data_IF_394366951469
#
_entry.id   IF_394366951469
#
_cell.length_a   1.000
_cell.length_b   1.000
_cell.length_c   1.000
_cell.angle_alpha   90.00
_cell.angle_beta   90.00
_cell.angle_gamma   90.00
#
_symmetry.space_group_name_H-M   'P 1'
#
loop_
_entity.id
_entity.type
_entity.pdbx_description
1 polymer ?
#
# COMPACT_ATOMS: atom_id res chain seq x y z
N UNK A 1 8.44 -12.95 2.41
CA UNK A 1 8.32 -11.91 2.91
C UNK A 1 6.36 -12.11 2.80
N UNK A 2 5.21 -12.60 3.38
CA UNK A 2 4.15 -12.69 2.77
C UNK A 2 3.05 -11.13 2.95
N UNK A 3 2.10 -11.85 1.92
CA UNK A 3 1.46 -10.57 1.18
C UNK A 3 1.22 -9.31 2.31
N UNK A 4 0.49 -10.40 3.36
CA UNK A 4 0.12 -9.35 4.57
C UNK A 4 1.06 -8.62 4.87
N UNK A 5 2.09 -8.86 5.29
CA UNK A 5 3.32 -8.16 5.62
C UNK A 5 3.82 -7.24 4.57
N UNK A 6 3.41 -7.02 3.78
CA UNK A 6 4.13 -6.35 2.52
C UNK A 6 3.26 -4.93 2.82
N UNK A 7 1.11 -5.55 2.19
CA UNK A 7 0.30 -4.64 2.36
C UNK A 7 0.13 -3.71 3.49
N UNK A 8 0.64 -4.43 5.33
CA UNK A 8 0.75 -3.81 6.40
C UNK A 8 1.90 -2.56 6.26
N UNK A 9 2.63 -3.04 5.70
CA UNK A 9 4.20 -2.01 6.02
C UNK A 9 3.90 -0.90 4.60
N UNK A 10 3.34 -1.54 3.58
CA UNK A 10 2.77 -0.43 2.98
C UNK A 10 1.38 0.59 3.33
N UNK A 11 0.60 0.06 3.75
CA UNK A 11 -0.30 1.50 4.34
C UNK A 11 0.28 2.18 5.40
N UNK A 12 1.45 1.41 6.70
CA UNK A 12 2.43 1.87 7.33
C UNK A 12 3.22 3.45 6.30
N UNK A 13 3.57 2.90 5.58
CA UNK A 13 4.52 3.84 4.53
C UNK A 13 3.76 4.71 4.15
N UNK A 14 2.80 4.65 3.28
CA UNK A 14 2.03 5.77 2.82
C UNK A 14 1.57 6.83 4.33
N UNK A 15 1.38 5.84 5.36
CA UNK A 15 0.58 7.14 6.61
C UNK A 15 2.27 7.61 7.06
N UNK A 16 3.72 7.17 7.32
CA UNK A 16 4.17 7.98 7.79
C UNK A 16 5.21 8.75 6.82
N UNK A 17 5.15 7.86 5.34
CA UNK A 17 6.52 8.72 4.45
C UNK A 17 5.64 8.76 2.92
N UNK A 18 4.45 9.65 3.32
CA UNK A 18 3.45 9.49 2.08
C UNK A 18 4.45 10.75 0.97
N UNK A 19 4.78 11.48 1.57
CA UNK A 19 5.91 12.45 0.87
C UNK A 19 6.91 11.85 0.00
N UNK A 20 7.11 10.66 0.02
CA UNK A 20 8.42 9.72 -1.07
C UNK A 20 7.02 9.11 -2.17
N UNK A 21 6.17 9.38 -1.88
CA UNK A 21 5.34 8.30 -3.04
C UNK A 21 4.53 9.40 -4.08
N UNK A 22 5.00 9.22 -5.30
CA UNK A 22 4.37 10.34 -6.47
C UNK A 22 3.14 9.84 -6.53
N UNK A 23 2.20 10.93 -6.97
CA UNK A 23 1.20 10.75 -7.23
C UNK A 23 0.60 9.44 -7.61
N UNK A 24 1.49 9.73 -9.19
CA UNK A 24 0.97 8.81 -10.55
C UNK A 24 1.02 7.51 -10.19
N UNK A 25 2.39 6.85 -9.09
CA UNK A 25 2.69 5.55 -8.18
C UNK A 25 1.48 5.22 -7.43
N UNK A 26 0.73 6.36 -7.15
CA UNK A 26 -0.84 5.89 -6.26
C UNK A 26 -1.61 5.58 -6.65
N UNK A 27 -1.86 6.25 -7.84
CA UNK A 27 -3.00 6.45 -8.93
C UNK A 27 -3.23 4.86 -9.60
N UNK A 28 -1.62 4.47 -10.18
CA UNK A 28 -1.18 3.17 -10.52
C UNK A 28 -1.66 1.98 -9.74
N UNK A 29 -1.24 2.26 -8.33
CA UNK A 29 -1.91 1.49 -7.21
C UNK A 29 -3.22 1.11 -7.00
N UNK A 30 -3.57 2.48 -7.27
CA UNK A 30 -5.39 1.97 -6.52
C UNK A 30 -6.23 1.94 -7.78
N UNK A 31 -5.70 1.49 -9.64
CA UNK A 31 -6.25 1.19 -10.33
C UNK A 31 -6.08 -0.36 -10.42
N UNK A 32 -4.41 -0.91 -10.00
CA UNK A 32 -4.21 -2.09 -9.82
C UNK A 32 -4.77 -3.32 -9.03
N UNK A 33 -5.13 -2.60 -7.71
CA UNK A 33 -5.77 -2.73 -6.77
C UNK A 33 -7.60 -3.31 -7.15
N UNK A 34 -8.04 -1.94 -7.74
CA UNK A 34 -9.35 -1.67 -8.00
C UNK A 34 -9.66 -3.29 -8.80
N UNK A 35 -8.96 -3.80 -9.98
CA UNK A 35 -8.79 -4.67 -10.86
C UNK A 35 -8.69 -6.05 -10.46
N UNK A 36 -8.49 -5.84 -8.78
CA UNK A 36 -8.64 -6.78 -8.24
C UNK A 36 -10.33 -7.14 -7.12
N UNK A 37 -11.08 -7.77 -7.76
CA UNK A 37 -12.72 -8.14 -6.80
C UNK A 37 -12.51 -8.56 -6.25
N UNK A 38 -12.26 -9.86 -6.55
CA UNK A 38 -11.87 -10.86 -4.98
C UNK A 38 -10.66 -11.50 -5.23
N UNK A 39 -9.48 -10.62 -5.65
CA UNK A 39 -8.03 -11.80 -5.31
C UNK A 39 -7.90 -12.71 -4.60
N UNK A 40 -7.11 -13.91 -5.20
CA UNK A 40 -6.34 -14.95 -3.80
C UNK A 40 -5.10 -14.47 -3.21
N UNK A 41 -4.97 -14.78 -2.39
CA UNK A 41 -3.68 -14.33 -1.18
C UNK A 41 -2.93 -14.84 -2.71
N UNK A 42 -2.31 -15.73 -3.71
CA UNK A 42 -1.66 -15.76 -4.64
C UNK A 42 -1.06 -15.05 -5.44
N UNK A 43 -2.37 -14.64 -6.13
CA UNK A 43 -2.60 -13.50 -7.41
C UNK A 43 -2.32 -12.37 -6.61
N UNK A 44 -2.99 -12.09 -5.69
CA UNK A 44 -2.34 -10.46 -4.96
C UNK A 44 -0.97 -10.55 -4.39
N UNK A 45 -0.10 -11.57 -4.43
CA UNK A 45 1.16 -11.38 -4.18
C UNK A 45 2.39 -11.32 -5.17
N UNK A 46 1.46 -11.77 -6.42
CA UNK A 46 2.37 -11.67 -7.39
C UNK A 46 2.11 -10.71 -8.19
N UNK A 47 0.65 -10.09 -8.22
CA UNK A 47 0.59 -8.49 -9.08
C UNK A 47 1.47 -7.84 -7.75
N UNK A 48 1.19 -7.50 -6.75
CA UNK A 48 1.66 -6.68 -5.57
C UNK A 48 3.04 -6.60 -6.45
N UNK A 49 4.08 -7.84 -6.15
CA UNK A 49 5.38 -8.08 -6.34
C UNK A 49 5.63 -7.52 -7.79
N UNK A 50 4.83 -8.08 -8.92
CA UNK A 50 5.24 -7.16 -9.94
C UNK A 50 5.14 -5.86 -10.07
N UNK A 51 3.88 -5.52 -9.35
CA UNK A 51 4.04 -3.82 -9.57
C UNK A 51 5.09 -3.62 -8.50
N UNK A 52 5.71 -3.42 -7.31
CA UNK A 52 6.96 -3.31 -6.46
C UNK A 52 7.95 -3.28 -7.53
N UNK A 53 7.96 -4.99 -8.27
CA UNK A 53 9.63 -4.69 -9.11
C UNK A 53 9.75 -3.42 -10.02
N UNK A 54 8.24 -2.75 -10.63
CA UNK A 54 8.54 -1.83 -11.33
C UNK A 54 8.17 -0.26 -10.92
N UNK A 55 8.47 -0.51 -9.67
CA UNK A 55 8.27 0.76 -8.82
C UNK A 55 8.90 0.69 -7.94
N UNK A 56 10.66 0.66 -7.65
CA UNK A 56 11.61 0.27 -7.19
C UNK A 56 11.45 1.41 -6.05
N UNK A 57 11.44 2.47 -6.33
CA UNK A 57 11.29 3.60 -5.24
C UNK A 57 10.18 3.67 -3.95
N UNK A 58 9.14 2.81 -4.66
CA UNK A 58 7.69 2.58 -3.46
C UNK A 58 8.53 1.36 -2.75
N UNK A 59 8.80 0.42 -3.26
CA UNK A 59 9.53 -0.91 -2.77
C UNK A 59 10.40 -0.26 -1.58
N UNK A 60 11.93 0.11 -1.92
CA UNK A 60 12.60 1.06 -0.75
C UNK A 60 11.76 1.81 0.40
N UNK A 61 10.90 2.54 -0.06
CA UNK A 61 9.94 2.98 0.89
C UNK A 61 9.01 1.72 1.64
N UNK A 62 8.62 1.20 0.99
CA UNK A 62 8.16 -0.03 1.95
C UNK A 62 8.30 -1.22 2.52
N UNK A 63 9.99 -1.41 1.90
CA UNK A 63 10.67 -2.75 2.73
C UNK A 63 11.31 -2.43 3.86
N UNK A 64 11.45 -1.23 4.85
CA UNK A 64 11.65 -1.03 6.02
C UNK A 64 10.50 -1.05 7.05
N UNK A 65 9.12 -0.95 6.56
CA UNK A 65 8.01 -1.07 7.59
C UNK A 65 7.48 -2.38 6.99
N UNK A 66 7.69 -3.36 6.17
CA UNK A 66 7.70 -4.67 5.54
C UNK A 66 8.43 -5.60 6.50
N UNK A 67 9.75 -5.16 6.53
CA UNK A 67 10.69 -6.00 7.46
C UNK A 67 10.94 -5.47 8.57
N UNK A 68 10.24 -4.34 9.54
CA UNK A 68 10.04 -4.14 11.10
C UNK A 68 8.96 -4.83 11.33
N UNK A 69 7.94 -5.09 10.67
CA UNK A 69 6.50 -5.16 10.51
C UNK A 69 6.52 -7.22 10.89
N UNK A 70 8.00 -7.84 10.62
CA UNK A 70 8.43 -9.08 11.08
C UNK A 70 9.07 -9.08 12.14
N UNK A 71 9.82 -7.88 13.11
CA UNK A 71 10.40 -7.44 14.30
C UNK A 71 9.01 -7.53 15.67
N UNK A 72 7.92 -7.24 15.64
CA UNK A 72 6.95 -7.24 16.11
C UNK A 72 6.36 -8.36 16.23
N UNK A 73 7.11 -8.81 16.98
CA UNK A 73 6.27 -10.04 17.60
C UNK A 73 5.57 -10.34 18.86
N UNK A 74 4.49 -9.41 18.66
CA UNK A 74 3.56 -8.89 19.84
C UNK A 74 1.99 -8.71 19.43
N UNK A 75 2.35 -8.39 18.07
CA UNK A 75 0.90 -8.38 17.51
C UNK A 75 0.07 -9.98 17.74
N UNK A 76 -1.31 -10.09 17.90
CA UNK A 76 -2.11 -11.25 18.10
C UNK A 76 -1.72 -11.96 16.87
N UNK A 77 -1.63 -12.89 16.08
CA UNK A 77 -1.13 -13.45 15.18
C UNK A 77 -2.68 -13.82 14.71
N UNK A 78 -2.98 -12.86 14.19
CA UNK A 78 -4.22 -13.03 13.36
C UNK A 78 -3.53 -14.51 12.47
N UNK A 79 -4.95 -15.78 12.16
CA UNK A 79 -4.88 -16.81 11.52
C UNK A 79 -4.06 -16.43 10.42
N UNK A 80 -2.49 -17.16 9.64
CA UNK A 80 -2.05 -17.15 8.73
C UNK A 80 -3.20 -17.51 7.21
N UNK A 81 -4.26 -17.67 7.37
CA UNK A 81 -5.49 -18.35 6.24
C UNK A 81 -6.40 -17.73 6.31
N UNK A 82 -7.21 -16.10 6.83
CA UNK A 82 -7.89 -15.57 6.84
C UNK A 82 -7.66 -14.72 5.81
N UNK A 83 -8.54 -15.14 4.57
CA UNK A 83 -8.63 -14.60 3.61
C UNK A 83 -9.04 -13.15 3.74
N UNK A 84 -10.42 -13.11 4.37
CA UNK A 84 -10.84 -11.97 5.29
C UNK A 84 -9.97 -10.79 5.60
N UNK A 85 -8.95 -11.36 6.53
CA UNK A 85 -7.32 -10.39 7.12
C UNK A 85 -6.85 -9.78 5.73
N UNK A 86 -6.54 -10.97 4.38
CA UNK A 86 -5.86 -9.73 3.80
C UNK A 86 -6.71 -8.84 3.09
N UNK A 87 -7.46 -9.34 2.78
CA UNK A 87 -9.07 -8.39 2.27
C UNK A 87 -9.50 -6.99 3.17
N UNK A 88 -9.31 -6.88 4.56
CA UNK A 88 -9.33 -6.14 5.50
C UNK A 88 -7.83 -5.11 5.34
N UNK A 89 -7.03 -5.71 5.29
CA UNK A 89 -5.54 -4.96 5.27
C UNK A 89 -5.68 -4.40 3.40
N UNK A 90 -6.51 -5.07 2.12
CA UNK A 90 -6.37 -4.67 1.12
C UNK A 90 -7.16 -3.07 1.30
N UNK A 91 -8.12 -3.26 2.08
CA UNK A 91 -9.23 -2.33 2.36
C UNK A 91 -8.37 -1.39 2.68
N UNK A 92 -7.75 -1.53 3.60
CA UNK A 92 -7.09 -0.46 4.84
C UNK A 92 -6.43 0.61 3.53
N UNK A 93 -5.24 -0.50 3.18
CA UNK A 93 -4.18 0.01 2.06
C UNK A 93 -4.97 1.03 1.26
N UNK A 94 -6.29 0.57 0.39
CA UNK A 94 -6.94 1.41 -0.76
C UNK A 94 -7.21 2.66 -0.36
N UNK A 95 -7.97 2.73 0.98
CA UNK A 95 -9.03 3.56 1.78
C UNK A 95 -8.06 5.01 1.87
N UNK A 96 -6.52 4.07 2.52
CA UNK A 96 -5.38 5.13 3.08
C UNK A 96 -4.78 5.90 1.20
N UNK A 97 -4.53 4.82 0.21
CA UNK A 97 -4.08 5.68 -1.11
C UNK A 97 -4.73 6.82 -1.81
N UNK A 98 -6.44 6.45 -1.12
CA UNK A 98 -7.33 7.30 -1.96
C UNK A 98 -7.35 8.49 -0.96
N UNK A 99 -7.03 8.55 0.19
CA UNK A 99 -6.79 9.59 1.57
C UNK A 99 -5.48 10.65 0.50
N UNK A 100 -4.40 10.01 1.15
CA UNK A 100 -2.91 10.10 -0.08
C UNK A 100 -3.26 11.14 -1.09
N UNK A 101 -4.28 10.86 -2.30
CA UNK A 101 -4.29 11.28 -3.24
C UNK A 101 -4.86 12.17 -3.11
N UNK A 102 -6.43 12.21 -2.49
CA UNK A 102 -6.92 13.38 -2.46
C UNK A 102 -6.16 14.74 -2.10
N UNK A 103 -5.64 14.33 -0.84
CA UNK A 103 -4.78 15.49 -0.25
C UNK A 103 -3.73 15.79 -0.99
N UNK A 104 -2.80 15.00 -1.75
CA UNK A 104 -1.69 15.34 -2.89
C UNK A 104 -2.37 16.61 -4.36
N UNK A 105 -3.72 15.94 -4.79
CA UNK A 105 -4.47 16.92 -5.32
C UNK A 105 -4.89 17.89 -5.21
N UNK A 106 -5.50 18.08 -3.72
CA UNK A 106 -5.80 19.64 -3.77
C UNK A 106 -4.87 20.29 -2.53
N UNK A 107 -3.56 19.94 -2.64
CA UNK A 107 -2.56 20.51 -2.12
C UNK A 107 -1.72 21.25 -3.64
N UNK A 108 -1.80 20.72 -4.86
CA UNK A 108 -1.40 20.88 -6.23
C UNK A 108 -2.88 21.90 -6.87
N UNK A 109 -3.91 22.35 -6.36
CA UNK A 109 -4.50 23.10 -6.88
C UNK A 109 -4.56 23.79 -6.25
N UNK A 110 -4.35 24.28 -4.39
CA UNK A 110 -3.99 25.50 -4.36
C UNK A 110 -2.65 26.34 -4.06
N UNK A 111 -1.45 25.14 -4.54
CA UNK A 111 -0.32 25.73 -4.68
C UNK A 111 -0.38 26.53 -6.49
N UNK A 112 -1.35 26.23 -7.28
CA UNK A 112 -1.67 26.60 -8.54
C UNK A 112 -2.07 27.97 -8.24
N UNK A 113 -3.10 28.25 -7.33
CA UNK A 113 -3.74 29.40 -7.33
C UNK A 113 -3.67 30.16 -6.68
N UNK A 114 -2.28 30.45 -6.06
CA UNK A 114 -1.65 31.51 -5.20
C UNK A 114 -0.28 32.13 -6.22
N UNK A 115 -0.48 31.79 -7.04
CA UNK A 115 0.53 32.36 -8.63
C UNK A 115 0.07 33.61 -9.50
#
# INVERSE_FOLDING_TARGET
MEILTIIQGFTQALKTQSKKFELIDLQDLDQVLAALDTPTEDELNELIKTWLKKHKQVRDAVLPFAETTLELKGSPKLPPNSEASILQNLFELRQTTKEIIKAKTNQQDQDKSQQ
#
